data_IF_113937178842
#
_entry.id   IF_113937178842
#
_cell.length_a   1.000
_cell.length_b   1.000
_cell.length_c   1.000
_cell.angle_alpha   90.00
_cell.angle_beta   90.00
_cell.angle_gamma   90.00
#
_symmetry.space_group_name_H-M   'P 1'
#
loop_
_entity.id
_entity.type
_entity.pdbx_description
1 polymer ?
#
# COMPACT_ATOMS: atom_id res chain seq x y z
N UNK A 1 18.11 -8.56 25.44
CA UNK A 1 16.87 -8.56 25.78
C UNK A 1 16.14 -8.01 24.41
N UNK A 2 14.81 -8.60 23.80
CA UNK A 2 14.31 -7.87 22.95
C UNK A 2 13.46 -7.05 23.53
N UNK A 3 13.20 -6.11 23.21
CA UNK A 3 12.35 -4.51 23.41
C UNK A 3 11.18 -4.01 22.54
N UNK A 4 10.63 -4.74 21.52
CA UNK A 4 9.65 -4.50 20.74
C UNK A 4 9.34 -3.18 20.07
N UNK A 5 10.71 -2.79 19.89
CA UNK A 5 11.26 -1.42 19.22
C UNK A 5 10.75 -1.43 18.22
N UNK A 6 10.63 -0.41 17.32
CA UNK A 6 10.32 -0.07 15.35
C UNK A 6 11.88 0.60 15.44
N UNK A 7 12.70 0.41 14.60
CA UNK A 7 14.33 0.36 14.64
C UNK A 7 13.94 2.01 13.74
N UNK A 8 15.24 2.53 14.14
CA UNK A 8 15.33 4.29 13.60
C UNK A 8 15.26 3.94 11.82
N UNK A 9 15.96 2.83 11.13
CA UNK A 9 16.00 2.88 9.80
C UNK A 9 14.58 2.73 8.98
N UNK A 10 13.74 1.44 9.97
CA UNK A 10 12.76 1.71 9.51
C UNK A 10 11.33 2.80 9.67
N UNK A 11 11.91 3.11 10.82
CA UNK A 11 11.03 4.69 10.81
C UNK A 11 11.38 5.55 9.60
N UNK A 12 12.16 5.65 9.54
CA UNK A 12 13.13 6.71 8.62
C UNK A 12 12.42 6.41 7.32
N UNK A 13 12.61 5.06 6.98
CA UNK A 13 12.14 4.64 5.53
C UNK A 13 10.54 4.71 5.98
N UNK A 14 9.89 4.14 6.64
CA UNK A 14 8.70 4.80 7.18
C UNK A 14 7.81 6.23 6.49
N UNK A 15 9.19 7.26 7.09
CA UNK A 15 8.50 8.19 7.16
C UNK A 15 8.42 9.01 5.64
N UNK A 16 9.85 8.62 4.94
CA UNK A 16 10.13 8.83 3.57
C UNK A 16 8.76 8.52 2.60
N UNK A 17 8.08 7.31 3.22
CA UNK A 17 7.19 6.75 2.01
C UNK A 17 5.81 7.16 2.69
N UNK A 18 5.50 7.36 3.56
CA UNK A 18 4.03 8.36 4.17
C UNK A 18 4.28 9.80 3.28
N UNK A 19 5.55 10.59 2.73
CA UNK A 19 5.55 11.79 2.25
C UNK A 19 5.27 11.38 0.69
N UNK A 20 5.72 10.32 0.03
CA UNK A 20 5.59 10.04 -0.69
C UNK A 20 3.61 9.72 -1.09
N UNK A 21 3.27 9.11 -0.50
CA UNK A 21 1.94 8.74 -0.36
C UNK A 21 0.73 10.23 -0.08
N UNK A 22 1.42 10.43 0.42
CA UNK A 22 0.28 11.96 0.84
C UNK A 22 0.81 12.68 -0.08
N UNK A 23 1.45 12.72 -0.92
CA UNK A 23 1.90 13.88 -1.96
C UNK A 23 1.09 13.22 -3.37
N UNK A 24 1.26 12.14 -3.58
CA UNK A 24 0.18 10.91 -4.37
C UNK A 24 -1.37 11.45 -4.07
N UNK A 25 -1.50 11.60 -2.80
CA UNK A 25 -2.92 11.74 -2.36
C UNK A 25 -3.38 13.08 -2.44
N UNK A 26 -2.30 13.38 -2.32
CA UNK A 26 -2.67 15.00 -2.34
C UNK A 26 -3.03 15.38 -4.27
N UNK A 27 -2.04 14.79 -4.83
CA UNK A 27 -2.58 15.40 -6.66
C UNK A 27 -3.87 14.02 -6.92
N UNK A 28 -3.50 13.49 -6.72
CA UNK A 28 -4.95 12.39 -7.07
C UNK A 28 -6.42 12.77 -6.57
N UNK A 29 -6.65 13.54 -5.66
CA UNK A 29 -7.67 13.54 -4.66
C UNK A 29 -8.30 15.08 -4.72
N UNK A 30 -7.03 16.34 -4.79
CA UNK A 30 -7.25 17.54 -5.28
C UNK A 30 -7.13 18.25 -6.61
N UNK A 31 -6.38 16.90 -7.48
CA UNK A 31 -5.99 17.69 -8.62
C UNK A 31 -6.36 16.59 -9.63
N UNK A 32 -7.35 15.95 -9.39
CA UNK A 32 -7.88 14.82 -10.61
C UNK A 32 -7.47 15.19 -11.73
N UNK A 33 -7.85 16.47 -12.56
CA UNK A 33 -7.60 16.96 -13.80
C UNK A 33 -6.18 16.59 -14.60
N UNK A 34 -5.19 17.45 -13.59
CA UNK A 34 -3.70 17.53 -13.73
C UNK A 34 -3.19 15.63 -13.64
N UNK A 35 -3.28 14.61 -13.75
CA UNK A 35 -2.85 13.77 -13.12
C UNK A 35 -1.96 13.20 -14.56
N UNK A 36 -2.52 13.70 -15.93
CA UNK A 36 -1.66 13.47 -17.00
C UNK A 36 -0.51 13.74 -16.79
N UNK A 37 -0.04 15.40 -16.11
CA UNK A 37 1.44 15.55 -15.53
C UNK A 37 1.90 15.90 -14.69
N UNK A 38 1.18 15.62 -13.42
CA UNK A 38 1.25 15.79 -12.06
C UNK A 38 1.73 14.00 -11.31
N UNK A 39 0.98 13.05 -12.13
CA UNK A 39 1.27 11.75 -11.65
C UNK A 39 1.99 10.78 -12.98
N UNK A 40 2.14 9.67 -12.76
CA UNK A 40 2.95 8.50 -13.21
C UNK A 40 2.09 7.75 -14.86
N UNK A 41 0.69 8.52 -14.88
CA UNK A 41 -0.17 8.30 -15.79
C UNK A 41 -1.59 9.17 -15.69
N UNK A 42 -2.56 9.28 -16.86
CA UNK A 42 -3.42 9.97 -16.52
C UNK A 42 -4.82 8.93 -16.34
N UNK A 43 -5.26 9.28 -15.13
CA UNK A 43 -6.10 8.55 -14.46
C UNK A 43 -7.54 9.16 -15.01
N UNK A 44 -8.46 8.51 -15.91
CA UNK A 44 -10.12 9.29 -15.97
C UNK A 44 -10.55 7.83 -15.84
N UNK A 45 -12.31 8.20 -15.32
CA UNK A 45 -12.47 9.50 -14.82
C UNK A 45 -11.67 9.77 -13.59
N UNK A 46 -12.63 11.25 -13.19
CA UNK A 46 -11.76 11.85 -12.24
C UNK A 46 -11.85 11.16 -10.95
N UNK A 47 -13.51 10.42 -10.53
CA UNK A 47 -14.19 9.90 -9.20
C UNK A 47 -12.89 8.24 -8.95
N UNK A 48 -12.18 7.62 -10.71
CA UNK A 48 -11.31 6.72 -10.13
C UNK A 48 -10.19 7.13 -9.39
N UNK A 49 -9.68 8.69 -9.92
CA UNK A 49 -8.43 9.04 -9.35
C UNK A 49 -8.91 9.64 -8.16
N UNK A 50 -9.66 10.42 -7.72
CA UNK A 50 -9.96 10.53 -6.18
C UNK A 50 -10.11 9.10 -5.41
N UNK A 51 -10.80 8.22 -5.77
CA UNK A 51 -10.94 6.78 -4.93
C UNK A 51 -9.01 6.38 -5.01
N UNK A 52 -8.48 6.29 -5.66
CA UNK A 52 -6.78 5.85 -5.68
C UNK A 52 -6.37 6.48 -4.91
N UNK A 53 -6.44 8.03 -4.87
CA UNK A 53 -5.95 8.84 -3.91
C UNK A 53 -6.39 8.44 -2.47
N UNK A 54 -7.63 8.49 -2.30
CA UNK A 54 -8.00 7.20 -0.70
C UNK A 54 -7.24 6.51 -0.40
N UNK A 55 -7.30 5.53 -1.11
CA UNK A 55 -6.28 4.09 -0.71
C UNK A 55 -4.60 4.72 -0.67
N UNK A 56 -4.32 5.86 -1.27
CA UNK A 56 -2.61 6.32 -0.78
C UNK A 56 -3.06 6.73 0.97
N UNK A 57 -3.83 7.72 1.05
CA UNK A 57 -4.16 8.26 2.37
C UNK A 57 -4.33 7.16 3.32
N UNK A 58 -4.63 6.28 3.42
CA UNK A 58 -5.11 4.87 3.81
C UNK A 58 -3.61 3.92 4.13
N UNK A 59 -3.08 3.75 3.19
CA UNK A 59 -1.70 3.70 3.54
C UNK A 59 -0.50 4.36 3.81
N UNK A 60 -0.32 5.60 3.78
CA UNK A 60 -0.06 7.13 4.33
C UNK A 60 -0.21 6.67 5.90
N UNK A 61 -1.76 6.53 6.20
CA UNK A 61 -1.97 6.46 7.73
C UNK A 61 -1.45 5.10 8.23
N UNK A 62 -1.65 4.11 8.34
CA UNK A 62 -1.09 2.51 8.26
C UNK A 62 0.52 3.01 8.46
N UNK A 63 1.37 3.21 7.56
CA UNK A 63 2.76 3.40 7.15
C UNK A 63 3.63 4.60 8.49
N UNK A 64 2.37 5.34 8.87
CA UNK A 64 2.40 6.89 10.04
C UNK A 64 2.88 5.73 11.16
N UNK A 65 1.72 4.87 11.45
CA UNK A 65 2.16 3.87 12.54
C UNK A 65 3.24 3.51 12.84
N UNK A 66 3.93 3.02 12.18
CA UNK A 66 5.51 2.34 11.66
C UNK A 66 6.21 3.46 11.69
N UNK A 67 6.13 4.79 11.42
CA UNK A 67 7.29 6.09 11.37
C UNK A 67 6.91 6.63 12.68
N UNK A 68 6.07 6.48 13.56
CA UNK A 68 5.58 7.72 14.31
C UNK A 68 5.47 6.76 15.77
N UNK A 69 4.56 5.21 15.46
CA UNK A 69 4.15 4.51 16.67
C UNK A 69 5.49 4.11 17.46
N UNK A 70 5.61 2.99 18.93
CA UNK A 70 6.86 2.81 19.58
C UNK A 70 6.87 1.16 19.02
N UNK A 71 5.66 0.33 19.65
CA UNK A 71 5.96 -0.71 19.19
C UNK A 71 5.80 -1.79 18.17
N UNK A 72 6.84 -3.06 17.89
CA UNK A 72 7.15 -3.15 16.58
C UNK A 72 5.80 -4.46 15.82
N UNK A 73 5.27 -5.27 17.26
CA UNK A 73 4.07 -6.13 17.14
C UNK A 73 3.01 -5.60 16.64
N UNK A 74 2.55 -3.85 16.76
CA UNK A 74 1.63 -3.64 16.07
C UNK A 74 1.36 -2.91 14.49
N UNK A 75 2.61 -2.68 14.00
CA UNK A 75 2.51 -2.39 12.72
C UNK A 75 3.15 -3.82 12.08
N UNK A 76 3.91 -5.08 12.31
CA UNK A 76 4.68 -5.98 12.06
C UNK A 76 3.50 -6.59 10.62
N UNK A 77 2.39 -7.03 11.06
CA UNK A 77 1.38 -6.98 9.94
C UNK A 77 1.18 -6.70 8.49
N UNK A 78 1.49 -5.12 8.74
CA UNK A 78 1.27 -4.45 7.38
C UNK A 78 2.52 -4.65 6.62
N UNK A 79 3.71 -4.81 7.10
CA UNK A 79 4.90 -5.04 5.56
C UNK A 79 4.61 -6.53 5.20
N UNK A 80 4.03 -7.66 5.56
CA UNK A 80 3.54 -8.41 4.49
C UNK A 80 2.71 -8.02 3.54
N UNK A 81 1.69 -7.48 3.63
CA UNK A 81 0.68 -7.02 3.35
C UNK A 81 0.93 -5.60 1.87
N UNK A 82 1.73 -5.01 2.41
CA UNK A 82 2.44 -3.84 1.44
C UNK A 82 3.47 -4.50 0.45
N UNK A 83 4.40 -5.51 0.76
CA UNK A 83 5.06 -6.17 0.16
C UNK A 83 4.26 -6.59 -1.15
N UNK A 84 2.67 -7.41 -0.80
CA UNK A 84 2.54 -7.81 -2.07
C UNK A 84 1.54 -6.80 -2.77
N UNK A 85 1.21 -5.73 -2.15
CA UNK A 85 0.72 -4.68 -2.53
C UNK A 85 1.82 -3.94 -3.70
N UNK A 86 2.87 -3.78 -3.36
CA UNK A 86 3.82 -2.90 -4.14
C UNK A 86 4.70 -3.88 -5.45
N UNK A 87 4.59 -5.83 -5.20
CA UNK A 87 4.72 -6.58 -6.07
C UNK A 87 3.61 -6.67 -7.87
N UNK A 88 2.35 -6.55 -6.55
CA UNK A 88 1.30 -6.59 -7.92
C UNK A 88 1.37 -5.17 -8.33
N UNK A 89 1.59 -3.67 -7.59
CA UNK A 89 1.76 -2.40 -8.44
C UNK A 89 2.85 -2.75 -9.74
N UNK A 90 4.20 -3.21 -9.49
CA UNK A 90 5.23 -3.30 -10.23
C UNK A 90 4.69 -4.17 -11.66
N UNK A 91 4.04 -5.64 -10.96
CA UNK A 91 3.28 -6.26 -12.24
C UNK A 91 2.36 -4.93 -12.81
N UNK A 92 1.17 -4.66 -12.64
CA UNK A 92 0.74 -3.80 -13.39
C UNK A 92 1.42 -2.95 -14.17
N UNK A 93 2.30 -1.88 -13.37
CA UNK A 93 3.10 -1.26 -14.56
C UNK A 93 4.00 -1.68 -15.50
N UNK A 94 4.59 -3.30 -15.55
CA UNK A 94 5.40 -3.87 -16.05
C UNK A 94 4.30 -4.09 -17.56
N UNK A 95 2.95 -4.83 -17.35
CA UNK A 95 2.13 -5.06 -18.32
C UNK A 95 1.36 -3.93 -18.99
N UNK A 96 1.20 -2.82 -18.48
CA UNK A 96 0.79 -1.91 -18.69
C UNK A 96 1.44 -0.30 -19.52
N UNK A 97 3.13 -1.30 -19.47
CA UNK A 97 3.62 0.11 -19.95
C UNK A 97 3.42 1.17 -20.48
N UNK A 98 2.58 1.17 -21.71
CA UNK A 98 2.72 2.09 -22.80
C UNK A 98 1.86 3.34 -22.14
N UNK A 99 0.95 2.65 -21.17
CA UNK A 99 -0.33 3.81 -20.29
C UNK A 99 0.51 4.49 -19.66
N UNK A 100 1.52 4.65 -19.21
CA UNK A 100 2.75 5.70 -18.69
C UNK A 100 3.08 6.71 -19.34
N UNK A 101 3.21 7.73 -18.67
CA UNK A 101 3.68 9.05 -19.16
C UNK A 101 5.19 9.23 -18.59
N UNK A 102 5.73 8.29 -19.88
CA UNK A 102 7.09 7.71 -19.73
C UNK A 102 8.46 8.73 -19.77
N UNK A 103 9.03 8.95 -19.32
CA UNK A 103 10.32 9.58 -18.94
C UNK A 103 9.90 11.20 -18.72
N UNK A 104 8.75 11.47 -17.76
CA UNK A 104 8.29 12.70 -17.06
C UNK A 104 9.22 12.12 -15.48
N UNK A 105 9.44 13.28 -14.80
CA UNK A 105 9.77 13.09 -13.30
C UNK A 105 8.62 12.06 -12.40
N UNK A 106 7.17 12.55 -12.51
CA UNK A 106 6.41 11.45 -11.66
C UNK A 106 6.42 10.26 -12.16
N UNK A 107 6.49 10.06 -13.20
CA UNK A 107 7.09 8.00 -13.42
C UNK A 107 7.70 7.70 -13.30
N UNK A 108 8.79 8.17 -13.20
CA UNK A 108 10.35 8.03 -12.65
C UNK A 108 10.61 8.01 -11.56
N UNK A 109 10.20 8.55 -10.50
CA UNK A 109 9.71 8.59 -9.18
C UNK A 109 9.01 6.98 -8.69
N UNK A 110 7.61 6.81 -9.48
CA UNK A 110 6.59 5.80 -9.90
C UNK A 110 7.57 4.73 -9.56
N UNK A 111 8.58 4.24 -10.63
CA UNK A 111 9.02 3.19 -11.06
C UNK A 111 10.05 2.89 -10.30
N UNK A 112 10.67 4.22 -9.83
CA UNK A 112 12.08 3.42 -8.57
C UNK A 112 11.07 2.76 -7.25
N UNK A 113 9.76 3.82 -6.86
CA UNK A 113 9.40 3.41 -5.77
C UNK A 113 8.68 1.66 -5.90
N UNK A 114 7.98 1.36 -7.04
CA UNK A 114 7.98 0.12 -6.99
C UNK A 114 8.65 -0.77 -7.95
N UNK A 115 9.88 -0.34 -7.68
CA UNK A 115 11.07 -1.66 -8.08
C UNK A 115 11.43 -1.89 -6.74
N UNK A 116 11.71 -0.98 -5.96
CA UNK A 116 12.58 -1.04 -4.79
C UNK A 116 11.99 -1.31 -3.78
N UNK A 117 10.41 -0.71 -3.68
CA UNK A 117 9.43 -1.16 -2.19
C UNK A 117 9.72 -2.71 -2.58
N UNK A 118 9.32 -4.26 -3.69
CA UNK A 118 9.37 -4.86 -3.28
C UNK A 118 10.50 -5.92 -2.47
N UNK A 119 11.48 -5.75 -2.72
CA UNK A 119 13.16 -6.02 -2.01
C UNK A 119 12.87 -5.26 -0.33
N UNK A 120 12.53 -3.96 -0.54
CA UNK A 120 12.89 -3.13 0.75
C UNK A 120 12.17 -3.57 1.69
N UNK A 121 10.78 -3.48 1.48
CA UNK A 121 10.20 -3.81 2.75
C UNK A 121 10.26 -5.28 3.07
N UNK A 122 10.19 -6.19 2.44
CA UNK A 122 9.77 -7.56 3.06
C UNK A 122 11.39 -7.67 3.94
N UNK A 123 12.97 -6.73 3.54
CA UNK A 123 13.92 -6.54 4.12
C UNK A 123 13.70 -6.01 5.27
N UNK A 124 13.21 -4.87 5.30
CA UNK A 124 13.04 -4.37 6.87
C UNK A 124 11.62 -5.23 7.64
N UNK A 125 10.80 -5.48 7.48
CA UNK A 125 10.48 -6.69 8.19
C UNK A 125 11.31 -7.66 8.57
N UNK A 126 12.16 -8.71 8.13
CA UNK A 126 12.97 -8.96 8.57
C UNK A 126 13.92 -8.63 10.07
N UNK A 127 14.52 -7.33 8.81
CA UNK A 127 15.38 -6.49 9.89
C UNK A 127 14.82 -6.20 11.78
N UNK A 128 13.41 -5.72 11.33
CA UNK A 128 12.77 -5.14 12.41
C UNK A 128 12.58 -6.44 13.46
N UNK A 129 12.12 -7.58 12.57
CA UNK A 129 11.97 -9.34 13.82
C UNK A 129 12.79 -9.00 14.87
N UNK A 130 14.15 -8.61 14.69
CA UNK A 130 14.64 -8.96 15.64
C UNK A 130 14.24 -8.67 16.81
N UNK A 131 13.61 -7.40 16.84
CA UNK A 131 13.24 -6.61 18.07
C UNK A 131 11.69 -7.70 18.49
N UNK A 132 11.13 -7.64 17.98
CA UNK A 132 9.86 -9.18 18.32
C UNK A 132 9.67 -9.81 19.84
N UNK A 133 9.26 -9.27 20.80
CA UNK A 133 9.52 -10.15 21.60
C UNK A 133 7.85 -10.99 21.66
N UNK A 134 7.45 -11.23 20.59
CA UNK A 134 6.40 -12.30 20.63
C UNK A 134 5.60 -12.47 21.93
N UNK A 135 5.10 -11.89 22.70
CA UNK A 135 4.69 -11.28 23.92
C UNK A 135 3.60 -10.35 23.75
N UNK A 136 2.30 -10.66 24.27
CA UNK A 136 0.98 -9.83 23.92
C UNK A 136 1.05 -8.61 24.88
N UNK A 137 1.00 -7.21 25.23
CA UNK A 137 0.79 -6.68 26.31
C UNK A 137 -0.35 -6.23 26.72
N UNK A 138 -0.06 -6.09 27.85
CA UNK A 138 -1.41 -6.11 28.80
C UNK A 138 -2.48 -4.95 28.36
N UNK A 139 -2.40 -4.32 27.38
CA UNK A 139 -3.44 -3.28 26.51
C UNK A 139 -3.77 -3.83 25.37
N UNK A 140 -3.43 -4.81 24.80
CA UNK A 140 -3.76 -5.94 23.90
C UNK A 140 -4.90 -6.57 23.92
N UNK A 141 -5.93 -5.99 22.93
CA UNK A 141 -7.39 -6.21 22.89
C UNK A 141 -7.37 -8.00 22.12
N UNK A 142 -7.48 -9.05 22.69
CA UNK A 142 -7.64 -10.54 22.19
C UNK A 142 -8.90 -10.24 21.08
N UNK A 143 -8.41 -10.34 19.94
CA UNK A 143 -9.77 -10.74 18.95
C UNK A 143 -10.09 -11.84 18.78
N UNK A 144 -12.02 -12.20 19.07
CA UNK A 144 -12.45 -13.19 19.33
C UNK A 144 -12.06 -14.17 18.02
N UNK A 145 -12.08 -15.19 17.93
CA UNK A 145 -11.87 -16.27 16.80
C UNK A 145 -12.86 -15.98 15.96
N UNK A 146 -14.07 -15.48 16.44
CA UNK A 146 -15.46 -15.39 14.71
C UNK A 146 -14.96 -14.26 14.39
N UNK A 147 -14.61 -12.83 14.63
CA UNK A 147 -14.13 -11.69 14.28
C UNK A 147 -12.83 -12.28 13.27
N UNK A 148 -12.06 -13.47 13.56
CA UNK A 148 -10.93 -13.21 12.64
C UNK A 148 -11.81 -14.32 11.83
N UNK A 149 -12.41 -15.48 12.02
CA UNK A 149 -12.76 -16.06 10.71
C UNK A 149 -13.13 -15.19 10.00
N UNK A 150 -14.45 -14.30 10.34
CA UNK A 150 -15.03 -13.41 9.13
C UNK A 150 -14.03 -12.46 8.55
N UNK A 151 -13.24 -11.85 9.11
CA UNK A 151 -12.25 -11.03 8.22
C UNK A 151 -11.67 -11.63 7.49
N UNK A 152 -11.00 -13.04 7.89
CA UNK A 152 -10.50 -14.00 6.64
C UNK A 152 -11.14 -14.01 5.66
N UNK A 153 -12.64 -14.57 5.72
CA UNK A 153 -13.50 -14.72 4.71
C UNK A 153 -14.00 -13.66 4.06
N UNK A 154 -14.03 -12.56 4.32
CA UNK A 154 -14.06 -11.01 3.63
C UNK A 154 -12.50 -11.04 2.96
N UNK A 155 -11.83 -11.07 3.41
CA UNK A 155 -10.49 -10.76 3.19
C UNK A 155 -10.28 -11.95 1.67
N UNK A 156 -10.69 -12.71 2.21
CA UNK A 156 -10.05 -14.04 0.81
C UNK A 156 -11.11 -13.62 -0.34
N UNK A 157 -12.71 -13.35 -0.11
CA UNK A 157 -13.42 -12.81 -0.85
C UNK A 157 -13.20 -11.68 -1.85
N UNK A 158 -12.46 -10.62 -0.98
CA UNK A 158 -12.09 -9.44 -1.95
C UNK A 158 -11.08 -9.76 -2.83
N UNK A 159 -9.87 -10.73 -2.34
CA UNK A 159 -8.73 -10.92 -2.87
C UNK A 159 -9.07 -11.71 -4.31
N UNK A 160 -10.05 -12.93 -3.97
CA UNK A 160 -10.67 -13.66 -5.03
C UNK A 160 -11.42 -12.63 -6.03
N UNK A 161 -12.04 -11.98 -5.98
CA UNK A 161 -12.74 -10.78 -6.65
C UNK A 161 -11.61 -9.79 -7.36
N UNK A 162 -10.76 -9.30 -7.09
CA UNK A 162 -9.71 -8.45 -7.02
C UNK A 162 -8.57 -9.33 -8.19
N UNK A 163 -8.54 -10.74 -7.74
CA UNK A 163 -7.66 -10.75 -8.84
C UNK A 163 -8.48 -12.08 -9.96
N UNK A 164 -9.63 -12.18 -9.54
CA UNK A 164 -10.37 -12.29 -11.45
C UNK A 164 -10.68 -11.05 -12.16
N UNK A 165 -11.00 -10.13 -11.31
CA UNK A 165 -11.53 -8.69 -12.27
C UNK A 165 -9.93 -8.14 -12.84
N UNK A 166 -8.74 -8.20 -12.26
CA UNK A 166 -7.64 -8.38 -12.82
C UNK A 166 -7.52 -8.71 -13.97
N UNK A 167 -7.76 -10.39 -13.98
CA UNK A 167 -6.98 -11.30 -15.42
C UNK A 167 -8.20 -11.24 -16.16
N UNK A 168 -9.86 -11.18 -16.16
CA UNK A 168 -10.88 -10.65 -16.41
C UNK A 168 -11.58 -9.45 -16.14
N UNK A 169 -11.37 -8.48 -17.04
CA UNK A 169 -11.77 -7.27 -16.52
C UNK A 169 -13.16 -6.96 -17.26
N UNK A 170 -13.15 -7.75 -18.17
CA UNK A 170 -14.33 -7.59 -19.30
C UNK A 170 -15.92 -7.76 -18.29
N UNK A 171 -15.73 -8.94 -16.95
CA UNK A 171 -16.25 -9.22 -16.76
C UNK A 171 -17.07 -8.52 -15.14
N UNK A 172 -15.93 -7.05 -14.88
CA UNK A 172 -16.58 -6.03 -14.25
C UNK A 172 -16.36 -4.25 -14.59
N UNK A 173 -16.64 -4.85 -15.64
CA UNK A 173 -16.41 -3.40 -16.90
C UNK A 173 -18.00 -3.07 -16.77
N UNK A 174 -18.97 -4.15 -17.18
CA UNK A 174 -20.47 -4.02 -17.11
C UNK A 174 -20.86 -3.34 -16.25
N UNK A 175 -20.41 -3.64 -14.82
CA UNK A 175 -21.05 -3.14 -13.67
C UNK A 175 -20.25 -2.27 -12.76
N UNK A 176 -18.84 -1.91 -13.43
CA UNK A 176 -18.19 -0.58 -12.65
C UNK A 176 -19.31 0.65 -12.80
N UNK A 177 -19.58 1.14 -11.82
CA UNK A 177 -20.13 2.43 -12.57
C UNK A 177 -19.83 3.97 -13.02
N UNK A 178 -18.42 3.70 -13.02
CA UNK A 178 -17.89 4.77 -13.68
C UNK A 178 -17.00 4.62 -15.22
N UNK A 179 -17.60 4.24 -15.92
CA UNK A 179 -17.43 3.78 -17.49
C UNK A 179 -17.99 5.18 -18.20
#
# INVERSE_FOLDING_TARGET
MKNDVILPLTRAIAGVVVLFLVTAFGILFFLPNQTGTLFAWSIKPHMSSMFFGSAYLGGAWILAQAAFGKNWHRVQAVFPAVTVFTIAMLIATLLHWERFSLGTIPFIAWLILYIVSPFLIPALWMYNRRTDTYQPETSDVVVSITVRLVTRFIGTLVLLCVTIGFFYPTLFINIWPWT
#
